data_IF_016088479978
#
_entry.id   IF_016088479978
#
_cell.length_a   1.000
_cell.length_b   1.000
_cell.length_c   1.000
_cell.angle_alpha   90.00
_cell.angle_beta   90.00
_cell.angle_gamma   90.00
#
_symmetry.space_group_name_H-M   'P 1'
#
loop_
_entity.id
_entity.type
_entity.pdbx_description
1 polymer ?
#
# COMPACT_ATOMS: atom_id res chain seq x y z
N UNK A 1 -5.43 -21.97 -39.59
CA UNK A 1 -4.34 -21.13 -38.27
C UNK A 1 -4.96 -20.15 -37.63
N UNK A 2 -5.24 -20.09 -36.58
CA UNK A 2 -5.69 -18.80 -35.45
C UNK A 2 -4.38 -18.17 -34.68
N UNK A 3 -4.43 -17.26 -33.71
CA UNK A 3 -4.06 -16.68 -33.16
C UNK A 3 -4.32 -16.46 -31.29
N UNK A 4 -4.16 -16.86 -30.72
CA UNK A 4 -4.33 -16.48 -29.17
C UNK A 4 -4.74 -15.11 -29.04
N UNK A 5 -5.67 -14.42 -28.12
CA UNK A 5 -6.11 -12.81 -28.30
C UNK A 5 -4.52 -12.36 -27.12
N UNK A 6 -3.77 -12.67 -26.63
CA UNK A 6 -3.01 -12.18 -25.44
C UNK A 6 -2.03 -12.25 -26.26
N UNK A 7 -0.80 -12.73 -26.61
CA UNK A 7 0.12 -12.99 -26.65
C UNK A 7 0.37 -13.94 -28.24
N UNK A 8 -0.37 -13.62 -29.44
CA UNK A 8 -0.70 -13.89 -30.74
C UNK A 8 0.01 -15.14 -31.10
N UNK A 9 -0.07 -16.43 -29.91
CA UNK A 9 0.64 -17.36 -30.10
C UNK A 9 -0.12 -18.29 -31.66
N UNK A 10 0.43 -19.32 -32.62
CA UNK A 10 -0.21 -19.88 -33.62
C UNK A 10 -1.27 -21.08 -32.90
N UNK A 11 -2.63 -21.24 -33.13
CA UNK A 11 -3.19 -21.71 -32.55
C UNK A 11 -4.21 -22.56 -33.30
N UNK A 12 -3.39 -23.61 -33.98
CA UNK A 12 -4.30 -24.18 -34.77
C UNK A 12 -5.48 -25.02 -34.61
N UNK A 13 -6.22 -24.97 -35.75
CA UNK A 13 -7.50 -25.55 -35.30
C UNK A 13 -7.68 -27.06 -35.59
N UNK A 14 -8.75 -27.73 -35.33
CA UNK A 14 -9.12 -29.39 -35.30
C UNK A 14 -8.03 -30.16 -36.58
N UNK A 15 -8.21 -29.64 -37.58
CA UNK A 15 -7.31 -29.94 -39.05
C UNK A 15 -6.15 -29.11 -39.67
N UNK A 16 -5.64 -28.42 -38.37
CA UNK A 16 -4.14 -27.78 -39.31
C UNK A 16 -3.35 -28.57 -38.91
N UNK A 17 -2.18 -28.42 -39.45
CA UNK A 17 -0.94 -28.93 -39.53
C UNK A 17 -0.12 -28.46 -38.90
N UNK A 18 0.37 -29.11 -37.74
CA UNK A 18 1.35 -28.05 -36.88
C UNK A 18 3.10 -28.70 -37.14
N UNK A 19 3.47 -27.72 -37.61
CA UNK A 19 5.17 -27.68 -38.01
C UNK A 19 5.92 -27.35 -36.32
N UNK A 20 7.10 -28.36 -36.13
CA UNK A 20 8.19 -28.03 -35.05
C UNK A 20 8.43 -26.62 -34.70
N UNK A 21 8.41 -26.07 -36.07
CA UNK A 21 8.91 -24.40 -35.86
C UNK A 21 7.59 -23.49 -35.35
N UNK A 22 6.04 -23.91 -35.67
CA UNK A 22 5.63 -22.79 -34.97
C UNK A 22 5.24 -23.16 -33.46
N UNK A 23 5.78 -24.45 -32.90
CA UNK A 23 5.84 -24.99 -31.59
C UNK A 23 6.81 -23.91 -30.64
N UNK A 24 8.16 -24.25 -31.34
CA UNK A 24 9.55 -23.05 -31.14
C UNK A 24 9.17 -22.06 -31.07
N UNK A 25 8.34 -21.03 -32.25
CA UNK A 25 8.18 -19.49 -31.84
C UNK A 25 7.00 -19.12 -31.15
N UNK A 26 6.20 -20.33 -30.80
CA UNK A 26 4.82 -20.26 -29.37
C UNK A 26 5.93 -20.09 -28.07
N UNK A 27 6.96 -21.06 -27.83
CA UNK A 27 7.55 -21.26 -26.97
C UNK A 27 8.30 -19.70 -26.73
N UNK A 28 9.00 -19.43 -27.50
CA UNK A 28 10.03 -18.13 -27.20
C UNK A 28 9.24 -17.37 -26.81
N UNK A 29 7.70 -16.66 -27.34
CA UNK A 29 7.26 -15.82 -26.88
C UNK A 29 6.64 -16.26 -25.14
N UNK A 30 5.87 -17.44 -25.15
CA UNK A 30 5.68 -17.61 -23.94
C UNK A 30 6.91 -17.58 -22.45
N UNK A 31 8.54 -17.63 -22.96
CA UNK A 31 9.64 -17.48 -22.28
C UNK A 31 9.78 -16.05 -22.12
N UNK A 32 9.76 -15.29 -22.75
CA UNK A 32 10.04 -13.65 -22.94
C UNK A 32 8.62 -13.04 -22.14
N UNK A 33 7.46 -13.77 -22.32
CA UNK A 33 6.30 -12.61 -21.24
C UNK A 33 6.83 -13.31 -20.44
N UNK A 34 7.22 -14.66 -19.37
CA UNK A 34 7.10 -15.40 -18.19
C UNK A 34 8.45 -14.53 -17.54
N UNK A 35 9.55 -14.15 -18.30
CA UNK A 35 10.62 -13.70 -17.96
C UNK A 35 10.31 -12.22 -17.39
N UNK A 36 9.18 -11.49 -18.75
CA UNK A 36 9.20 -9.87 -17.93
C UNK A 36 7.99 -10.08 -16.94
N UNK A 37 7.13 -10.88 -16.79
CA UNK A 37 6.52 -11.06 -15.25
C UNK A 37 7.24 -11.20 -14.31
N UNK A 38 8.50 -11.93 -14.36
CA UNK A 38 9.53 -12.15 -13.50
C UNK A 38 10.42 -11.44 -13.25
N UNK A 39 10.69 -10.57 -13.93
CA UNK A 39 11.27 -9.04 -13.80
C UNK A 39 10.57 -7.94 -12.76
N UNK A 40 9.16 -7.75 -13.12
CA UNK A 40 8.03 -6.76 -13.54
C UNK A 40 8.45 -7.11 -11.44
N UNK A 41 8.22 -8.74 -10.91
CA UNK A 41 7.90 -8.79 -9.53
C UNK A 41 9.54 -8.93 -8.89
N UNK A 42 10.65 -8.93 -9.63
CA UNK A 42 12.05 -8.66 -8.85
C UNK A 42 11.61 -7.18 -8.46
N UNK A 43 11.71 -6.24 -9.61
CA UNK A 43 11.77 -4.53 -9.34
C UNK A 43 11.05 -4.15 -8.44
N UNK A 44 9.80 -4.68 -7.47
CA UNK A 44 9.45 -4.18 -6.82
C UNK A 44 11.18 -4.78 -5.30
N UNK A 45 11.64 -3.31 -4.42
CA UNK A 45 12.58 -3.82 -3.77
C UNK A 45 11.91 -5.15 -2.95
N UNK A 46 12.53 -5.63 -1.99
CA UNK A 46 12.17 -6.38 -0.90
C UNK A 46 11.37 -5.41 -0.07
N UNK A 47 9.70 -5.93 -0.07
CA UNK A 47 9.01 -5.11 0.15
C UNK A 47 9.30 -5.18 1.65
N UNK A 48 9.66 -4.19 2.45
CA UNK A 48 10.02 -4.15 3.62
C UNK A 48 8.88 -4.34 4.66
N UNK A 49 8.03 -4.86 4.27
CA UNK A 49 6.52 -5.36 5.19
C UNK A 49 6.88 -6.72 5.53
N UNK A 50 5.83 -7.21 6.73
CA UNK A 50 5.74 -7.80 7.33
C UNK A 50 5.56 -9.06 6.86
N UNK A 51 4.28 -8.93 5.68
CA UNK A 51 3.83 -9.65 4.76
C UNK A 51 4.12 -9.52 3.31
N UNK A 52 5.23 -10.29 2.60
CA UNK A 52 5.93 -10.30 1.24
C UNK A 52 5.16 -10.35 0.14
N UNK A 53 3.73 -10.61 0.28
CA UNK A 53 2.92 -9.94 -0.65
C UNK A 53 2.32 -8.95 -1.27
N UNK A 54 2.34 -8.10 -2.75
CA UNK A 54 1.17 -6.98 -2.58
C UNK A 54 0.61 -6.72 -2.07
N UNK A 55 -0.30 -7.93 -1.77
CA UNK A 55 -1.71 -7.31 -0.92
C UNK A 55 -1.09 -7.41 0.36
N UNK A 56 -0.02 -7.85 1.49
CA UNK A 56 0.31 -8.06 2.17
C UNK A 56 0.61 -6.28 2.78
N UNK A 57 1.70 -5.83 1.74
CA UNK A 57 1.98 -4.28 1.94
C UNK A 57 0.77 -3.30 1.35
N UNK A 58 0.15 -4.07 0.46
CA UNK A 58 -1.23 -2.71 0.83
C UNK A 58 -2.01 -2.69 2.39
N UNK A 59 -2.35 -3.86 2.33
CA UNK A 59 -2.72 -3.73 3.58
C UNK A 59 -2.58 -2.91 5.06
N UNK A 60 -0.96 -3.64 5.07
CA UNK A 60 0.04 -2.21 6.03
C UNK A 60 0.27 -1.02 5.54
N UNK A 61 0.04 -0.81 4.45
CA UNK A 61 0.41 0.92 4.27
C UNK A 61 -1.55 1.58 4.69
N UNK A 62 -2.75 0.45 4.42
CA UNK A 62 -3.95 0.57 4.75
C UNK A 62 -4.36 1.16 6.43
N UNK A 63 -3.56 0.36 7.16
CA UNK A 63 -3.61 -0.02 8.36
C UNK A 63 -2.57 1.45 8.83
N UNK A 64 -1.30 1.86 8.24
CA UNK A 64 -0.96 2.97 8.86
C UNK A 64 -2.07 4.28 8.42
N UNK A 65 -2.62 4.48 7.41
CA UNK A 65 -3.52 5.41 7.02
C UNK A 65 -4.21 5.31 7.73
N UNK A 66 -4.99 4.46 8.10
CA UNK A 66 -6.48 4.28 9.01
C UNK A 66 -5.61 4.82 10.79
N UNK A 67 -4.61 4.49 11.37
CA UNK A 67 -3.75 5.05 12.21
C UNK A 67 -3.80 6.35 12.28
N UNK A 68 -2.89 6.75 11.34
CA UNK A 68 -2.81 8.36 11.18
C UNK A 68 -3.89 9.33 11.24
N UNK A 69 -4.94 8.88 10.47
CA UNK A 69 -6.47 9.62 10.69
C UNK A 69 -7.15 9.77 11.40
N UNK A 70 -7.07 8.33 12.71
CA UNK A 70 -7.76 8.53 13.80
C UNK A 70 -6.70 9.41 14.96
N UNK A 71 -5.48 9.39 14.78
CA UNK A 71 -4.75 10.57 15.78
C UNK A 71 -4.95 11.77 15.16
N UNK A 72 -5.36 12.11 13.57
CA UNK A 72 -5.51 13.26 13.69
C UNK A 72 -6.77 13.61 14.28
N UNK A 73 -7.71 12.82 13.73
CA UNK A 73 -9.45 13.30 13.98
C UNK A 73 -9.95 13.01 15.83
N UNK A 74 -8.97 12.42 16.64
CA UNK A 74 -8.66 12.64 18.36
C UNK A 74 -7.89 13.76 18.11
N UNK A 75 -7.02 14.20 17.61
CA UNK A 75 -6.53 16.03 18.05
C UNK A 75 -7.62 17.11 17.17
N UNK A 76 -8.05 16.85 16.05
CA UNK A 76 -9.28 17.99 15.86
C UNK A 76 -10.35 18.23 16.74
N UNK A 77 -10.67 16.73 17.33
CA UNK A 77 -12.12 17.03 18.76
C UNK A 77 -11.25 16.96 19.66
N UNK A 78 -10.68 17.10 20.14
CA UNK A 78 -9.49 17.34 21.55
C UNK A 78 -8.67 18.59 21.48
N UNK A 79 -9.18 19.72 22.04
CA UNK A 79 -8.05 20.90 22.03
C UNK A 79 -7.09 20.58 23.15
N UNK A 80 -7.57 20.31 23.91
CA UNK A 80 -5.92 19.36 24.78
C UNK A 80 -5.36 17.90 24.77
N UNK A 81 -4.85 17.66 23.88
CA UNK A 81 -4.59 16.13 23.83
C UNK A 81 -2.80 15.28 24.42
N UNK A 82 -2.18 16.79 24.45
CA UNK A 82 -1.28 16.42 24.66
C UNK A 82 -0.76 16.14 26.25
N UNK A 83 -0.25 15.18 27.09
CA UNK A 83 -0.05 15.26 28.63
C UNK A 83 1.49 15.63 29.00
N UNK A 84 1.60 15.94 30.06
CA UNK A 84 3.09 15.72 30.77
C UNK A 84 3.09 15.25 31.82
N UNK A 85 3.89 15.37 32.69
CA UNK A 85 4.02 15.00 33.98
C UNK A 85 5.04 15.85 34.52
N UNK A 86 5.06 17.06 35.48
CA UNK A 86 6.03 17.51 36.48
C UNK A 86 5.62 18.03 37.71
N UNK A 87 6.46 17.94 38.56
CA UNK A 87 6.59 17.62 40.27
C UNK A 87 5.41 17.11 40.59
N UNK A 88 5.26 15.54 40.41
CA UNK A 88 4.20 14.73 40.58
C UNK A 88 2.80 15.14 40.13
N UNK A 89 2.52 16.09 39.58
CA UNK A 89 1.16 16.64 38.95
C UNK A 89 1.58 16.28 37.33
N UNK A 90 -0.05 16.23 37.08
CA UNK A 90 0.05 15.71 35.39
C UNK A 90 -0.92 16.95 34.88
N UNK A 91 -0.40 17.08 34.37
CA UNK A 91 -0.88 18.47 32.94
C UNK A 91 -1.11 18.17 31.65
N UNK A 92 -2.42 18.28 31.45
CA UNK A 92 -2.82 18.43 29.69
C UNK A 92 -2.92 19.72 28.63
N UNK A 93 -2.68 19.74 28.00
CA UNK A 93 -2.41 21.42 27.05
C UNK A 93 -2.75 20.95 25.71
N UNK A 94 -2.74 22.12 24.54
CA UNK A 94 -2.84 22.13 23.89
C UNK A 94 -3.32 23.68 22.98
N UNK A 95 -4.02 23.55 21.82
CA UNK A 95 -4.00 24.75 21.24
C UNK A 95 -5.58 25.11 21.18
N UNK A 96 -6.39 26.04 20.98
CA UNK A 96 -7.64 26.60 20.35
C UNK A 96 -7.54 27.93 19.99
N UNK A 97 -8.75 28.26 19.20
CA UNK A 97 -9.08 29.82 18.83
C UNK A 97 -9.98 30.50 20.00
N UNK A 98 -9.71 31.68 20.39
CA UNK A 98 -11.28 32.13 21.31
C UNK A 98 -10.90 33.46 20.06
N UNK A 99 -12.43 34.19 19.87
CA UNK A 99 -12.44 35.42 19.68
C UNK A 99 -11.72 35.77 18.17
N UNK A 100 -11.33 34.76 17.57
CA UNK A 100 -10.34 35.06 16.29
C UNK A 100 -9.06 34.92 16.49
N UNK A 101 -8.44 34.33 18.08
CA UNK A 101 -7.07 34.61 18.21
C UNK A 101 -6.73 33.16 18.35
N UNK A 102 -5.23 32.75 18.56
CA UNK A 102 -5.15 31.63 18.89
C UNK A 102 -5.01 31.90 19.81
N UNK A 103 -4.68 30.87 21.18
CA UNK A 103 -4.41 30.49 21.91
C UNK A 103 -3.96 28.90 22.44
N UNK A 104 -3.04 29.45 23.86
CA UNK A 104 -2.34 28.07 24.23
C UNK A 104 -2.95 27.86 25.28
N UNK A 105 -3.26 26.29 25.73
CA UNK A 105 -3.97 26.10 26.82
C UNK A 105 -3.52 24.93 27.91
N UNK A 106 -3.87 25.02 28.78
CA UNK A 106 -3.26 23.84 29.73
C UNK A 106 -4.47 24.21 31.05
N UNK A 107 -4.03 22.90 31.74
CA UNK A 107 -4.83 22.64 33.31
C UNK A 107 -3.80 21.65 33.55
N UNK A 108 -4.15 21.52 34.98
CA UNK A 108 -3.78 20.42 35.74
C UNK A 108 -4.98 19.22 35.78
N UNK A 109 -4.39 17.85 35.76
CA UNK A 109 -5.60 17.00 35.41
C UNK A 109 -5.86 16.44 36.99
N UNK A 110 -7.04 16.90 37.43
CA UNK A 110 -7.57 16.33 39.21
C UNK A 110 -7.92 15.00 38.53
N UNK A 111 -7.68 14.13 39.54
CA UNK A 111 -7.97 12.67 39.63
C UNK A 111 -9.78 12.85 40.59
#
# INVERSE_FOLDING_TARGET
MEHTPNLNLKKPGLTDNILISDINENMDVLDAAVNELQQGTKEIPDLETEDKTLGGAINEVKNEVINVKQEIESHVINPMPHMFVDNGKTYRWGFRTLDGKPQFIYEEVTV
#
